data_IF_916442194508
#
_entry.id   IF_916442194508
#
_cell.length_a   1.000
_cell.length_b   1.000
_cell.length_c   1.000
_cell.angle_alpha   90.00
_cell.angle_beta   90.00
_cell.angle_gamma   90.00
#
_symmetry.space_group_name_H-M   'P 1'
#
loop_
_entity.id
_entity.type
_entity.pdbx_description
1 polymer ?
#
# COMPACT_ATOMS: atom_id res chain seq x y z
N UNK A 1 143.85 17.94 -6.43
CA UNK A 1 142.15 18.65 -6.24
C UNK A 1 141.20 18.04 -5.24
N UNK A 2 140.53 18.54 -5.15
CA UNK A 2 139.71 17.91 -4.34
C UNK A 2 138.19 17.12 -4.55
N UNK A 3 138.45 16.15 -4.16
CA UNK A 3 137.74 14.74 -4.45
C UNK A 3 136.06 14.96 -5.18
N UNK A 4 135.97 16.61 -5.09
CA UNK A 4 134.57 16.80 -5.43
C UNK A 4 134.65 18.15 -4.97
N UNK A 5 134.17 19.30 -6.45
CA UNK A 5 134.08 20.49 -6.00
C UNK A 5 132.93 20.55 -5.10
N UNK A 6 133.61 21.89 -4.25
CA UNK A 6 133.20 22.42 -3.08
C UNK A 6 131.59 22.93 -3.28
N UNK A 7 131.30 24.13 -4.76
CA UNK A 7 130.38 24.63 -5.22
C UNK A 7 130.12 24.37 -6.75
N UNK A 8 129.26 24.49 -7.16
CA UNK A 8 129.06 24.64 -8.89
C UNK A 8 129.95 25.26 -9.44
N UNK A 9 131.19 26.45 -9.29
CA UNK A 9 132.28 27.05 -10.04
C UNK A 9 133.30 26.47 -9.47
N UNK A 10 133.86 25.94 -8.59
CA UNK A 10 134.68 24.76 -8.19
C UNK A 10 135.25 23.81 -8.88
N UNK A 11 136.01 23.51 -10.08
CA UNK A 11 136.15 21.84 -10.43
C UNK A 11 137.08 20.98 -9.62
N UNK A 12 136.12 20.33 -9.54
CA UNK A 12 136.75 18.80 -8.21
C UNK A 12 137.31 17.86 -9.66
N UNK A 13 137.91 16.71 -9.11
CA UNK A 13 138.35 15.57 -9.70
C UNK A 13 137.27 15.53 -10.21
N UNK A 14 136.16 14.60 -9.60
CA UNK A 14 134.82 14.25 -10.07
C UNK A 14 134.42 14.87 -11.24
N UNK A 15 134.51 16.39 -11.07
CA UNK A 15 133.62 16.86 -12.41
C UNK A 15 134.58 17.08 -13.46
N UNK A 16 136.24 17.09 -13.67
CA UNK A 16 136.96 17.49 -14.66
C UNK A 16 136.91 15.41 -14.98
N UNK A 17 136.56 14.23 -14.38
CA UNK A 17 136.44 13.14 -14.97
C UNK A 17 134.94 13.35 -15.72
N UNK A 18 133.75 13.94 -15.55
CA UNK A 18 132.84 13.54 -15.80
C UNK A 18 132.69 14.51 -17.34
N UNK A 19 133.58 15.38 -17.52
CA UNK A 19 133.69 16.24 -18.96
C UNK A 19 134.74 15.53 -19.68
N UNK A 20 135.67 14.81 -19.19
CA UNK A 20 136.59 14.07 -20.50
C UNK A 20 136.07 12.75 -20.79
N UNK A 21 135.03 12.56 -20.18
CA UNK A 21 133.87 11.12 -20.14
C UNK A 21 132.59 11.92 -21.28
N UNK A 22 132.45 12.72 -21.07
CA UNK A 22 131.19 14.14 -21.78
C UNK A 22 129.83 13.39 -20.51
N UNK A 23 130.09 13.20 -19.30
CA UNK A 23 128.71 12.62 -18.81
C UNK A 23 127.99 13.61 -18.64
N UNK A 24 128.65 15.17 -18.21
CA UNK A 24 128.31 16.45 -17.59
C UNK A 24 127.07 16.31 -18.66
N UNK A 25 127.07 16.64 -19.59
CA UNK A 25 125.55 16.62 -20.52
C UNK A 25 124.13 15.80 -19.95
N UNK A 26 124.39 14.92 -19.84
CA UNK A 26 123.18 14.08 -19.35
C UNK A 26 122.81 14.44 -17.52
N UNK A 27 123.37 15.39 -16.81
CA UNK A 27 123.05 15.34 -15.37
C UNK A 27 122.00 16.79 -15.17
N UNK A 28 121.69 17.37 -16.52
CA UNK A 28 120.75 18.49 -16.35
C UNK A 28 119.68 18.41 -17.05
N UNK A 29 119.49 17.26 -18.04
CA UNK A 29 118.37 16.60 -18.65
C UNK A 29 117.50 15.66 -17.48
N UNK A 30 118.68 15.06 -17.13
CA UNK A 30 118.37 13.96 -15.51
C UNK A 30 117.90 14.32 -14.56
N UNK A 31 117.98 15.49 -14.07
CA UNK A 31 117.71 16.15 -13.32
C UNK A 31 116.26 16.99 -13.74
N UNK A 32 116.43 17.32 -14.60
CA UNK A 32 114.69 18.36 -15.66
C UNK A 32 113.48 16.45 -15.23
N UNK A 33 113.84 15.51 -15.92
CA UNK A 33 113.09 14.53 -16.05
C UNK A 33 112.82 14.39 -14.36
N UNK A 34 113.76 13.91 -13.75
CA UNK A 34 113.37 13.64 -11.72
C UNK A 34 112.49 14.37 -11.81
N UNK A 35 112.56 15.68 -11.51
CA UNK A 35 111.85 17.18 -11.19
C UNK A 35 110.20 16.76 -11.82
N UNK A 36 110.16 16.12 -13.12
CA UNK A 36 108.96 15.79 -13.65
C UNK A 36 108.58 14.96 -13.37
N UNK A 37 108.91 13.79 -12.79
CA UNK A 37 108.86 12.30 -12.86
C UNK A 37 108.52 12.68 -11.22
N UNK A 38 108.70 13.38 -10.14
CA UNK A 38 108.13 13.99 -8.81
C UNK A 38 106.83 14.33 -8.95
N UNK A 39 107.02 15.43 -9.79
CA UNK A 39 105.50 16.41 -10.06
C UNK A 39 104.39 15.30 -10.06
N UNK A 40 104.60 15.04 -11.56
CA UNK A 40 103.67 13.74 -12.13
C UNK A 40 103.54 12.76 -10.81
N UNK A 41 104.33 12.41 -10.15
CA UNK A 41 103.81 11.28 -9.17
C UNK A 41 102.86 11.65 -8.34
N UNK A 42 103.58 12.73 -7.85
CA UNK A 42 102.51 13.83 -7.00
C UNK A 42 101.00 13.78 -7.52
N UNK A 43 100.97 14.69 -8.39
CA UNK A 43 99.48 14.98 -8.88
C UNK A 43 98.61 13.21 -9.33
N UNK A 44 99.33 12.07 -9.24
CA UNK A 44 99.11 10.90 -9.48
C UNK A 44 98.55 10.36 -8.02
N UNK A 45 98.77 10.76 -7.31
CA UNK A 45 98.66 10.18 -5.98
C UNK A 45 97.47 11.06 -5.35
N UNK A 46 97.62 12.12 -5.82
CA UNK A 46 96.39 12.96 -5.68
C UNK A 46 95.30 12.42 -6.57
N UNK A 47 95.29 12.58 -7.70
CA UNK A 47 94.10 11.91 -7.99
C UNK A 47 93.94 10.63 -7.89
N UNK A 48 94.59 9.43 -7.46
CA UNK A 48 94.64 8.03 -7.13
C UNK A 48 93.61 8.39 -5.58
N UNK A 49 93.59 9.37 -4.82
CA UNK A 49 93.30 9.57 -3.65
C UNK A 49 91.84 10.26 -3.55
N UNK A 50 91.38 10.60 -4.90
CA UNK A 50 90.44 11.37 -5.16
C UNK A 50 89.48 9.99 -5.75
N UNK A 51 90.34 9.46 -6.38
CA UNK A 51 89.11 8.35 -7.32
C UNK A 51 88.78 7.23 -6.44
N UNK A 52 89.58 6.86 -5.23
CA UNK A 52 89.33 6.03 -3.80
C UNK A 52 88.23 6.67 -3.44
N UNK A 53 88.10 7.72 -3.13
CA UNK A 53 87.30 8.98 -2.54
C UNK A 53 85.82 8.43 -3.01
N UNK A 54 85.89 8.53 -4.35
CA UNK A 54 84.81 8.62 -5.17
C UNK A 54 84.09 7.48 -4.92
N UNK A 55 85.03 5.97 -5.42
CA UNK A 55 84.52 5.01 -5.03
C UNK A 55 83.73 4.52 -4.11
N UNK A 56 84.77 4.98 -2.99
CA UNK A 56 84.10 4.46 -1.40
C UNK A 56 82.81 5.33 -1.70
N UNK A 57 82.58 6.48 -1.81
CA UNK A 57 81.09 6.96 -1.50
C UNK A 57 80.29 6.53 -2.24
N UNK A 58 80.78 6.23 -3.27
CA UNK A 58 79.18 5.66 -4.73
C UNK A 58 78.81 3.97 -3.84
N UNK A 59 80.18 3.23 -3.07
CA UNK A 59 79.49 1.78 -2.79
C UNK A 59 78.97 2.31 -1.17
N UNK A 60 79.22 3.12 -0.40
CA UNK A 60 78.50 3.35 0.44
C UNK A 60 76.85 3.96 0.24
N UNK A 61 76.68 4.26 -0.80
CA UNK A 61 75.66 5.19 -1.05
C UNK A 61 74.15 3.90 -1.90
N UNK A 62 75.46 2.33 -2.78
CA UNK A 62 74.19 1.58 -3.57
C UNK A 62 73.28 0.46 -2.25
N UNK A 63 73.91 0.77 -1.00
CA UNK A 63 72.80 -0.12 0.49
C UNK A 63 71.26 1.13 0.24
N UNK A 64 71.84 2.41 0.94
CA UNK A 64 70.33 3.18 0.67
C UNK A 64 70.13 3.34 -0.54
N UNK A 65 70.20 3.03 -1.74
CA UNK A 65 69.46 3.59 -2.98
C UNK A 65 68.60 1.84 -2.67
N UNK A 66 69.51 0.78 -2.65
CA UNK A 66 69.00 -0.29 -2.63
C UNK A 66 67.38 -0.31 -2.25
N UNK A 67 67.64 -0.03 -0.71
CA UNK A 67 66.76 0.07 0.36
C UNK A 67 65.55 0.86 -0.05
N UNK A 68 65.56 1.71 -0.49
CA UNK A 68 64.90 2.92 -1.19
C UNK A 68 63.70 2.22 -2.51
N UNK A 69 64.63 1.52 -2.97
CA UNK A 69 63.62 0.66 -4.19
C UNK A 69 63.05 -0.45 -3.61
N UNK A 70 63.49 -1.18 -2.97
CA UNK A 70 62.67 -1.77 -1.81
C UNK A 70 61.33 -1.73 -1.38
N UNK A 71 61.53 -0.40 -0.40
CA UNK A 71 60.58 0.57 0.02
C UNK A 71 59.54 1.31 -0.97
N UNK A 72 59.67 1.27 -1.67
CA UNK A 72 59.06 1.28 -3.05
C UNK A 72 58.24 0.57 -3.65
N UNK A 73 58.86 -0.77 -4.04
CA UNK A 73 58.54 -2.39 -4.17
C UNK A 73 57.53 -2.41 -3.58
N UNK A 74 57.57 -2.36 -2.50
CA UNK A 74 56.75 -2.95 -1.14
C UNK A 74 55.53 -1.81 -1.34
N UNK A 75 55.46 -0.43 -1.23
CA UNK A 75 54.41 0.90 -1.01
C UNK A 75 53.65 0.09 -1.83
N UNK A 76 54.11 0.02 -3.27
CA UNK A 76 53.18 -0.14 -4.45
C UNK A 76 52.35 -1.49 -4.19
N UNK A 77 53.17 -2.95 -3.77
CA UNK A 77 52.62 -3.52 -3.85
C UNK A 77 51.07 -3.90 -2.73
N UNK A 78 51.60 -3.17 -1.35
CA UNK A 78 50.03 -2.55 -0.66
C UNK A 78 49.38 -1.66 -1.42
N UNK A 79 49.64 -0.91 -1.98
CA UNK A 79 48.72 0.14 -2.63
C UNK A 79 47.80 -0.70 -3.57
N UNK A 80 48.46 -1.77 -4.55
CA UNK A 80 47.99 -2.81 -5.61
C UNK A 80 46.91 -3.79 -4.31
N UNK A 81 47.35 -4.08 -3.36
CA UNK A 81 46.82 -5.07 -2.55
C UNK A 81 45.11 -4.37 -1.84
N UNK A 82 45.42 -2.83 -1.33
CA UNK A 82 44.33 -2.17 -0.97
C UNK A 82 43.37 -1.44 -2.41
N UNK A 83 44.09 -1.68 -3.05
CA UNK A 83 43.12 -0.94 -4.83
C UNK A 83 42.18 -2.72 -4.63
N UNK A 84 42.98 -3.37 -4.97
CA UNK A 84 42.35 -4.98 -4.94
C UNK A 84 40.90 -5.34 -3.93
N UNK A 85 41.26 -4.59 -2.65
CA UNK A 85 40.53 -5.08 -1.38
C UNK A 85 38.91 -3.80 -2.06
N UNK A 86 39.57 -2.64 -2.50
CA UNK A 86 38.44 -2.20 -2.29
C UNK A 86 37.65 -2.21 -3.37
N UNK A 87 38.12 -2.72 -4.67
CA UNK A 87 37.65 -3.23 -5.62
C UNK A 87 36.14 -4.45 -5.18
N UNK A 88 37.00 -4.99 -4.49
CA UNK A 88 36.04 -6.27 -3.90
C UNK A 88 35.07 -5.89 -3.62
N UNK A 89 35.21 -5.18 -2.05
CA UNK A 89 34.33 -4.49 -1.72
C UNK A 89 33.24 -3.19 -1.93
N UNK A 90 33.70 -3.00 -3.25
CA UNK A 90 32.78 -2.19 -4.08
C UNK A 90 31.99 -2.96 -4.68
N UNK A 91 32.62 -3.77 -5.46
CA UNK A 91 31.21 -5.23 -5.88
C UNK A 91 30.65 -5.84 -5.26
N UNK A 92 30.99 -6.15 -4.13
CA UNK A 92 30.20 -7.06 -2.94
C UNK A 92 28.69 -6.20 -2.44
N UNK A 93 29.23 -4.69 -2.35
CA UNK A 93 28.68 -3.40 -2.15
C UNK A 93 27.78 -3.21 -3.22
N UNK A 94 28.20 -2.93 -4.28
CA UNK A 94 27.03 -3.46 -5.91
C UNK A 94 26.07 -4.54 -5.91
N UNK A 95 26.18 -5.41 -5.66
CA UNK A 95 25.82 -6.69 -5.67
C UNK A 95 24.61 -6.97 -4.60
N UNK A 96 24.99 -5.86 -3.78
CA UNK A 96 23.77 -6.35 -2.60
C UNK A 96 22.52 -5.25 -2.95
N UNK A 97 23.41 -3.83 -2.99
CA UNK A 97 22.42 -3.01 -3.35
C UNK A 97 21.81 -3.23 -4.98
N UNK A 98 21.90 -4.11 -5.73
CA UNK A 98 21.20 -4.77 -6.84
C UNK A 98 19.97 -5.37 -6.56
N UNK A 99 20.66 -6.49 -5.13
CA UNK A 99 19.28 -7.38 -4.66
C UNK A 99 18.03 -6.54 -4.17
N UNK A 100 18.63 -5.66 -3.34
CA UNK A 100 17.74 -4.48 -2.32
C UNK A 100 17.24 -3.59 -3.68
N UNK A 101 17.48 -3.24 -4.62
CA UNK A 101 16.63 -2.59 -5.70
C UNK A 101 15.97 -3.29 -6.07
N UNK A 102 16.50 -4.66 -6.15
CA UNK A 102 15.08 -5.67 -7.20
C UNK A 102 13.73 -5.86 -6.08
N UNK A 103 14.15 -6.15 -4.72
CA UNK A 103 13.47 -6.48 -3.91
C UNK A 103 12.29 -4.82 -3.62
N UNK A 104 12.78 -4.21 -3.71
CA UNK A 104 12.26 -2.46 -3.72
C UNK A 104 10.82 -2.48 -5.06
N UNK A 105 11.58 -3.07 -5.83
CA UNK A 105 10.87 -2.73 -7.31
C UNK A 105 9.58 -3.95 -7.12
N UNK A 106 9.69 -5.47 -6.83
CA UNK A 106 8.79 -5.97 -5.87
C UNK A 106 7.79 -5.74 -5.49
N UNK A 107 8.27 -4.85 -4.48
CA UNK A 107 7.21 -4.40 -3.27
C UNK A 107 6.44 -3.18 -3.72
N UNK A 108 7.05 -2.64 -4.58
CA UNK A 108 6.46 -1.48 -5.66
C UNK A 108 5.29 -2.27 -6.00
N UNK A 109 5.23 -3.29 -6.92
CA UNK A 109 4.47 -4.09 -7.94
C UNK A 109 3.57 -4.86 -6.96
N UNK A 110 4.17 -5.01 -6.08
CA UNK A 110 3.30 -5.82 -4.86
C UNK A 110 2.17 -4.71 -4.69
N UNK A 111 2.71 -3.57 -3.88
CA UNK A 111 1.76 -2.41 -3.79
C UNK A 111 0.88 -1.79 -4.63
N UNK A 112 1.02 -1.83 -6.29
CA UNK A 112 0.36 -1.24 -6.96
C UNK A 112 -0.92 -2.16 -7.10
N UNK A 113 -0.63 -3.49 -7.03
CA UNK A 113 -1.08 -4.67 -7.67
C UNK A 113 -2.48 -4.65 -6.30
N UNK A 114 -2.14 -4.03 -4.93
CA UNK A 114 -2.78 -4.11 -3.78
C UNK A 114 -3.81 -2.59 -3.86
N UNK A 115 -3.53 -1.66 -4.42
CA UNK A 115 -3.93 -0.45 -4.89
C UNK A 115 -5.00 -1.03 -5.31
N UNK A 116 -4.94 -1.13 -6.26
CA UNK A 116 -5.67 -1.60 -7.69
C UNK A 116 -7.10 -2.26 -6.85
N UNK A 117 -6.47 -3.39 -6.57
CA UNK A 117 -7.18 -4.43 -5.45
C UNK A 117 -8.60 -3.74 -4.95
N UNK A 118 -7.86 -2.64 -3.88
CA UNK A 118 -8.57 -1.75 -2.88
C UNK A 118 -9.33 -0.85 -3.67
N UNK A 119 -9.09 -0.20 -4.43
CA UNK A 119 -10.23 0.48 -5.50
C UNK A 119 -10.91 -0.04 -6.21
N UNK A 120 -11.13 -1.68 -6.10
CA UNK A 120 -12.06 -2.37 -7.14
C UNK A 120 -13.03 -2.45 -5.54
N UNK A 121 -12.48 -3.19 -4.50
CA UNK A 121 -13.13 -3.62 -3.41
C UNK A 121 -13.97 -1.76 -2.55
N UNK A 122 -13.48 -0.82 -2.90
CA UNK A 122 -14.06 0.02 -2.78
C UNK A 122 -15.19 0.39 -3.29
N UNK A 123 -15.22 0.21 -4.82
CA UNK A 123 -15.90 0.74 -5.67
C UNK A 123 -17.38 -0.71 -6.07
N UNK A 124 -17.46 -1.52 -5.22
CA UNK A 124 -17.97 -2.73 -4.89
C UNK A 124 -18.64 -2.49 -3.65
N UNK A 125 -17.79 -1.56 -2.85
CA UNK A 125 -18.67 -1.20 -1.50
C UNK A 125 -19.64 -0.41 -1.68
N UNK A 126 -18.64 0.58 -2.46
CA UNK A 126 -20.33 2.14 -2.74
C UNK A 126 -21.81 1.84 -4.03
N UNK A 127 -21.40 0.05 -4.41
CA UNK A 127 -22.72 -0.26 -5.07
C UNK A 127 -23.40 -0.83 -4.16
N UNK A 128 -22.59 -1.76 -3.27
CA UNK A 128 -23.54 -2.53 -2.46
C UNK A 128 -24.26 -1.20 -1.23
N UNK A 129 -23.49 -0.14 -0.83
CA UNK A 129 -24.49 1.02 -0.63
C UNK A 129 -25.21 1.28 -0.41
N UNK A 130 -25.11 1.73 -1.98
CA UNK A 130 -26.32 1.93 -2.66
C UNK A 130 -27.63 1.50 -2.42
N UNK A 131 -27.54 0.02 -3.08
CA UNK A 131 -28.34 -0.75 -3.03
C UNK A 131 -29.36 -1.21 -1.84
N UNK A 132 -28.40 -0.85 -0.66
CA UNK A 132 -28.94 -1.21 0.55
C UNK A 132 -29.66 -0.12 1.03
N UNK A 133 -28.86 1.02 0.34
CA UNK A 133 -30.00 2.80 0.81
C UNK A 133 -31.23 2.75 -0.03
N UNK A 134 -31.48 2.09 -1.29
CA UNK A 134 -32.57 1.52 -1.47
C UNK A 134 -33.66 0.93 -1.66
N UNK A 135 -33.28 -0.44 -1.14
CA UNK A 135 -33.43 -1.32 -0.54
C UNK A 135 -33.97 -1.02 1.08
N UNK A 136 -33.49 -0.25 1.55
CA UNK A 136 -34.56 -0.12 3.04
C UNK A 136 -35.16 1.27 2.87
N UNK A 137 -35.08 2.24 1.53
CA UNK A 137 -36.26 3.58 1.08
C UNK A 137 -37.48 2.33 0.53
N UNK A 138 -37.42 1.02 0.06
CA UNK A 138 -38.64 0.48 -0.47
C UNK A 138 -39.35 -0.32 1.05
N UNK A 139 -38.39 -1.08 1.28
CA UNK A 139 -38.77 -1.53 2.98
C UNK A 139 -39.82 -0.24 3.78
N UNK A 140 -39.43 0.49 4.27
CA UNK A 140 -39.87 1.90 4.53
C UNK A 140 -41.08 2.27 4.21
N UNK A 141 -40.94 2.26 2.29
CA UNK A 141 -42.36 2.28 1.73
C UNK A 141 -43.46 1.44 2.38
N UNK A 142 -42.85 -0.04 2.01
CA UNK A 142 -43.86 -1.28 2.40
C UNK A 142 -44.17 -0.99 3.55
N UNK A 143 -43.55 -0.43 4.92
CA UNK A 143 -44.42 -0.63 5.98
C UNK A 143 -45.21 0.10 6.15
N UNK A 144 -45.31 1.47 5.31
CA UNK A 144 -46.31 2.53 5.49
C UNK A 144 -47.73 2.11 4.94
N UNK A 145 -47.57 1.15 4.19
CA UNK A 145 -48.31 0.04 3.01
C UNK A 145 -49.08 -0.74 3.88
N UNK A 146 -48.17 -1.56 4.72
CA UNK A 146 -48.91 -2.30 5.69
C UNK A 146 -49.08 -1.64 6.81
N UNK A 147 -49.09 -0.31 7.46
CA UNK A 147 -49.90 0.54 8.51
C UNK A 147 -51.24 0.75 8.08
N UNK A 148 -51.27 1.69 6.68
CA UNK A 148 -52.23 1.89 5.99
C UNK A 148 -53.04 0.75 5.85
N UNK A 149 -52.88 -0.18 5.45
CA UNK A 149 -53.40 -1.24 5.53
C UNK A 149 -54.17 -2.28 6.56
N UNK A 150 -53.44 -2.46 7.46
CA UNK A 150 -54.05 -2.84 8.72
C UNK A 150 -54.99 -1.62 8.89
N UNK A 151 -54.84 -0.19 9.07
CA UNK A 151 -55.98 0.67 9.52
C UNK A 151 -56.80 0.70 8.61
N UNK A 152 -56.89 0.69 7.28
CA UNK A 152 -57.90 0.28 6.94
C UNK A 152 -59.00 -0.82 7.17
N UNK A 153 -57.99 -2.26 7.12
CA UNK A 153 -58.69 -3.26 7.40
C UNK A 153 -59.71 -3.45 8.95
N UNK A 154 -58.81 -2.64 9.99
CA UNK A 154 -59.38 -2.14 11.02
C UNK A 154 -60.85 -1.31 10.86
N UNK A 155 -60.76 -0.22 10.09
CA UNK A 155 -62.36 0.34 9.93
C UNK A 155 -62.92 -0.51 9.11
N UNK A 156 -63.42 -0.95 8.53
CA UNK A 156 -63.84 -2.11 7.26
C UNK A 156 -64.42 -3.59 8.43
N UNK A 157 -63.38 -4.14 9.80
CA UNK A 157 -64.19 -4.85 10.79
C UNK A 157 -65.04 -4.37 11.56
N UNK A 158 -64.54 -2.68 11.84
CA UNK A 158 -65.64 -2.01 12.58
C UNK A 158 -67.43 -1.63 11.61
N UNK A 159 -66.62 -1.52 10.74
CA UNK A 159 -67.94 -1.56 9.43
C UNK A 159 -68.87 -2.84 9.28
N UNK A 160 -68.06 -3.83 9.42
CA UNK A 160 -68.71 -5.70 9.35
C UNK A 160 -69.51 -5.52 10.35
N UNK A 161 -68.93 -5.22 11.69
CA UNK A 161 -69.56 -5.62 12.98
C UNK A 161 -71.24 -4.45 13.49
N UNK A 162 -70.70 -3.17 12.66
CA UNK A 162 -71.91 -2.57 12.74
C UNK A 162 -73.24 -3.06 11.39
N UNK A 163 -72.78 -3.39 10.61
CA UNK A 163 -73.39 -3.95 9.08
C UNK A 163 -74.16 -5.23 9.89
N UNK A 164 -73.36 -6.08 10.40
CA UNK A 164 -74.08 -7.25 11.24
C UNK A 164 -75.31 -7.30 12.11
N UNK A 165 -74.90 -6.20 13.51
CA UNK A 165 -75.51 -5.68 14.37
C UNK A 165 -77.06 -5.03 13.32
N UNK A 166 -76.95 -4.13 12.29
CA UNK A 166 -78.01 -3.68 11.76
C UNK A 166 -78.72 -4.59 11.13
N UNK A 167 -78.28 -5.59 10.33
CA UNK A 167 -78.89 -7.05 10.08
C UNK A 167 -79.40 -7.73 11.22
N UNK A 168 -78.97 -7.99 12.47
CA UNK A 168 -79.90 -8.60 13.39
C UNK A 168 -81.10 -7.66 13.92
N UNK A 169 -80.66 -6.48 13.33
CA UNK A 169 -82.18 -5.77 14.36
C UNK A 169 -83.09 -5.27 13.10
N UNK A 170 -82.60 -5.52 12.01
CA UNK A 170 -83.34 -5.76 10.93
C UNK A 170 -84.36 -7.17 10.78
N UNK A 171 -83.66 -7.79 10.72
CA UNK A 171 -84.13 -9.21 11.07
C UNK A 171 -85.12 -9.09 12.25
N UNK A 172 -84.72 -9.10 13.33
CA UNK A 172 -85.31 -8.61 14.50
C UNK A 172 -86.95 -7.88 14.37
N UNK A 173 -86.54 -6.53 13.49
CA UNK A 173 -87.91 -5.80 12.88
C UNK A 173 -88.57 -7.02 12.50
N UNK A 174 -88.58 -7.35 11.39
CA UNK A 174 -89.02 -8.41 10.61
C UNK A 174 -89.75 -9.40 11.17
N UNK A 175 -89.19 -10.02 12.22
CA UNK A 175 -90.13 -11.25 12.80
C UNK A 175 -90.99 -10.57 13.80
N UNK A 176 -90.78 -9.18 14.39
CA UNK A 176 -91.91 -8.78 14.78
C UNK A 176 -92.88 -8.51 13.95
N UNK A 177 -92.65 -7.37 12.81
CA UNK A 177 -93.95 -7.41 11.68
C UNK A 177 -94.48 -8.53 11.46
N UNK A 178 -93.40 -9.71 11.05
CA UNK A 178 -94.29 -10.73 10.52
C UNK A 178 -95.20 -11.45 11.79
N UNK A 179 -95.00 -11.53 12.82
CA UNK A 179 -95.93 -11.72 14.17
C UNK A 179 -97.10 -10.63 14.18
N UNK A 180 -96.99 -9.06 13.99
CA UNK A 180 -98.11 -8.54 14.10
C UNK A 180 -98.67 -8.61 12.86
N UNK A 181 -98.35 -9.08 11.90
CA UNK A 181 -98.93 -9.36 10.40
C UNK A 181 -100.12 -10.83 10.46
N UNK A 182 -99.34 -11.44 11.13
CA UNK A 182 -99.89 -12.85 12.04
C UNK A 182 -101.43 -12.64 13.33
N UNK A 183 -101.12 -11.48 13.87
CA UNK A 183 -101.75 -11.26 14.95
C UNK A 183 -103.21 -10.40 13.71
N UNK A 184 -103.02 -9.22 13.47
CA UNK A 184 -103.67 -8.56 12.21
C UNK A 184 -104.44 -9.81 11.25
N UNK A 185 -103.26 -10.61 10.99
CA UNK A 185 -104.40 -11.95 9.89
C UNK A 185 -105.53 -12.82 10.99
N UNK A 186 -105.19 -12.91 12.06
CA UNK A 186 -106.29 -13.55 12.74
C UNK A 186 -107.53 -12.65 13.52
N UNK A 187 -107.32 -11.48 13.76
CA UNK A 187 -108.07 -10.10 14.35
C UNK A 187 -109.17 -10.44 12.54
N UNK A 188 -108.63 -9.84 11.93
CA UNK A 188 -109.24 -10.13 10.48
C UNK A 188 -109.88 -11.23 10.31
N UNK A 189 -109.37 -12.79 10.61
CA UNK A 189 -110.43 -14.07 10.58
C UNK A 189 -111.27 -14.13 11.35
N UNK A 190 -111.19 -13.24 12.93
CA UNK A 190 -112.76 -13.29 13.85
C UNK A 190 -113.35 -12.34 13.43
N UNK A 191 -113.19 -10.95 12.90
CA UNK A 191 -114.08 -10.28 12.15
C UNK A 191 -114.63 -10.73 10.80
N UNK A 192 -113.94 -11.45 10.21
CA UNK A 192 -114.50 -12.19 9.35
C UNK A 192 -115.99 -13.26 9.42
N UNK A 193 -115.49 -13.87 10.65
CA UNK A 193 -116.68 -14.92 11.42
C UNK A 193 -117.38 -13.84 12.03
N UNK A 194 -117.45 -12.73 12.81
CA UNK A 194 -118.53 -12.05 12.92
C UNK A 194 -119.03 -11.34 12.05
N UNK A 195 -118.83 -11.28 10.99
CA UNK A 195 -119.27 -10.88 9.66
C UNK A 195 -120.12 -11.84 9.17
N UNK A 196 -119.57 -12.75 9.22
CA UNK A 196 -120.91 -14.49 8.65
C UNK A 196 -122.05 -14.57 9.68
N UNK A 197 -121.47 -14.03 10.93
CA UNK A 197 -122.43 -14.53 11.99
C UNK A 197 -124.07 -13.19 12.16
N UNK A 198 -123.40 -12.08 11.96
CA UNK A 198 -124.33 -10.52 11.59
C UNK A 198 -124.99 -11.33 10.47
N UNK A 199 -124.49 -11.08 9.38
CA UNK A 199 -125.36 -12.18 8.17
C UNK A 199 -126.27 -13.05 8.41
N UNK A 200 -126.12 -14.17 9.17
CA UNK A 200 -126.72 -15.14 9.21
C UNK A 200 -127.93 -14.85 10.14
N UNK A 201 -127.96 -13.36 11.60
CA UNK A 201 -129.23 -13.24 12.14
C UNK A 201 -129.81 -11.96 11.32
N UNK A 202 -129.20 -11.41 10.36
CA UNK A 202 -130.07 -10.64 9.54
C UNK A 202 -130.98 -11.11 8.82
N UNK A 203 -130.73 -12.57 8.50
CA UNK A 203 -131.52 -13.98 7.48
C UNK A 203 -132.86 -14.06 8.37
N UNK A 204 -132.99 -14.53 9.49
CA UNK A 204 -133.30 -15.21 10.77
C UNK A 204 -134.47 -13.84 10.98
N UNK A 205 -133.73 -13.09 11.40
CA UNK A 205 -134.84 -11.75 11.83
C UNK A 205 -136.19 -11.39 10.41
N UNK A 206 -135.00 -11.64 9.19
CA UNK A 206 -135.80 -11.14 7.88
C UNK A 206 -137.17 -12.61 8.14
N UNK A 207 -136.98 -13.89 8.02
CA UNK A 207 -137.93 -15.11 8.10
C UNK A 207 -138.76 -14.78 9.44
N UNK A 208 -138.39 -14.02 10.89
CA UNK A 208 -139.52 -13.78 11.60
C UNK A 208 -140.25 -12.83 11.33
N UNK A 209 -139.96 -11.50 10.44
CA UNK A 209 -141.24 -10.75 10.37
C UNK A 209 -142.40 -11.46 9.04
N UNK A 210 -142.27 -12.15 8.14
CA UNK A 210 -142.57 -13.03 7.35
C UNK A 210 -143.91 -13.98 8.04
N UNK A 211 -143.42 -14.32 9.10
CA UNK A 211 -144.45 -15.30 10.07
C UNK A 211 -145.43 -14.50 10.85
N UNK A 212 -144.74 -13.44 11.10
CA UNK A 212 -145.75 -12.08 12.39
C UNK A 212 -146.86 -11.46 11.69
N UNK A 213 -146.76 -11.74 9.77
CA UNK A 213 -147.72 -10.71 9.20
C UNK A 213 -148.46 -12.16 9.47
N UNK A 214 -148.18 -13.33 8.70
CA UNK A 214 -149.90 -14.45 8.44
C UNK A 214 -150.20 -14.30 9.38
N UNK A 215 -150.23 -14.59 11.03
CA UNK A 215 -150.54 -14.62 11.95
C UNK A 215 -151.96 -13.66 12.47
N UNK A 216 -152.12 -12.34 11.75
CA UNK A 216 -152.68 -11.70 11.93
C UNK A 216 -154.40 -11.55 10.83
N UNK A 217 -154.63 -12.44 10.23
CA UNK A 217 -155.74 -12.93 9.65
C UNK A 217 -156.49 -13.62 9.80
N UNK A 218 -156.29 -14.71 10.87
CA UNK A 218 -157.20 -15.79 11.31
C UNK A 218 -158.38 -15.70 12.40
N UNK A 219 -157.32 -14.55 13.69
CA UNK A 219 -158.44 -14.76 14.92
C UNK A 219 -159.74 -13.26 14.46
N UNK A 220 -160.54 -13.60 13.98
CA UNK A 220 -161.48 -12.77 13.78
C UNK A 220 -162.65 -13.18 13.51
N UNK A 221 -162.59 -14.77 13.53
CA UNK A 221 -163.80 -15.61 13.68
C UNK A 221 -163.89 -16.70 15.37
N UNK A 222 -163.99 -16.41 16.05
CA UNK A 222 -165.26 -16.26 17.57
C UNK A 222 -164.48 -15.57 18.44
#
# INVERSE_FOLDING_TARGET
MQPKGSNDNETGMLEYVEDVIGSSRFIGPIKTIEGKLKTLGEEKEVKLNQLKMAQKAKDELEDPKNKAIEFLKLENKLYLLEHSLLHVNRFETETELETIIKGKEDLVNEIGALKKKLESVRASKKSIDCELHELNGHYDGLLKTVEESKEKYKELERQDVAYDEDMKHAKNKIEVFEKNLETLKNERNKLAKQLTTYEKETIELTEMKKKHEAEKSVEETK
#
